data_IF_564745484923
#
_entry.id   IF_564745484923
#
_cell.length_a   1.000
_cell.length_b   1.000
_cell.length_c   1.000
_cell.angle_alpha   90.00
_cell.angle_beta   90.00
_cell.angle_gamma   90.00
#
_symmetry.space_group_name_H-M   'P 1'
#
loop_
_entity.id
_entity.type
_entity.pdbx_description
1 polymer ?
#
# COMPACT_ATOMS: atom_id res chain seq x y z
N UNK A 1 4.79 2.66 -21.22
CA UNK A 1 5.37 2.50 -20.49
C UNK A 1 6.08 1.35 -19.64
N UNK A 2 6.37 0.72 -19.84
CA UNK A 2 6.80 -0.69 -18.85
C UNK A 2 7.21 0.11 -17.69
N UNK A 3 7.07 -0.13 -16.16
CA UNK A 3 7.08 0.09 -14.94
C UNK A 3 8.19 -0.41 -14.73
N UNK A 4 9.43 0.12 -14.29
CA UNK A 4 10.70 -0.72 -14.20
C UNK A 4 11.17 -1.01 -12.88
N UNK A 5 9.44 -0.30 -11.58
CA UNK A 5 9.75 -0.60 -10.72
C UNK A 5 10.22 -1.87 -9.68
N UNK A 6 10.80 -2.93 -8.90
CA UNK A 6 10.95 -3.97 -8.64
C UNK A 6 10.06 -4.43 -8.02
N UNK A 7 8.93 -3.37 -6.73
CA UNK A 7 8.32 -3.72 -6.12
C UNK A 7 6.61 -3.62 -6.92
N UNK A 8 6.76 -2.72 -8.16
CA UNK A 8 5.60 -2.70 -9.35
C UNK A 8 5.56 -4.08 -9.72
N UNK A 9 6.66 -5.01 -10.26
CA UNK A 9 6.73 -6.07 -10.68
C UNK A 9 6.51 -7.04 -10.07
N UNK A 10 7.19 -7.40 -8.60
CA UNK A 10 6.54 -8.02 -8.06
C UNK A 10 4.93 -7.95 -7.39
N UNK A 11 4.52 -7.31 -6.94
CA UNK A 11 3.40 -6.92 -7.14
C UNK A 11 2.30 -7.30 -8.35
N UNK A 12 2.61 -7.17 -9.08
CA UNK A 12 1.80 -7.41 -10.50
C UNK A 12 2.18 -9.68 -10.60
N UNK A 13 2.77 -9.89 -10.28
CA UNK A 13 3.62 -11.28 -10.11
C UNK A 13 2.38 -11.90 -9.01
N UNK A 14 2.49 -11.70 -7.70
CA UNK A 14 1.75 -11.87 -6.71
C UNK A 14 0.00 -11.67 -6.88
N UNK A 15 -0.36 -10.74 -7.78
CA UNK A 15 -1.95 -10.35 -8.02
C UNK A 15 -2.05 -11.74 -9.20
N UNK A 16 -1.06 -11.62 -10.31
CA UNK A 16 -1.41 -13.04 -10.98
C UNK A 16 -1.42 -14.24 -10.81
N UNK A 17 -0.69 -14.48 -10.05
CA UNK A 17 -0.30 -15.75 -8.83
C UNK A 17 -2.10 -16.15 -8.23
N UNK A 18 -2.47 -14.75 -7.35
CA UNK A 18 -3.84 -15.26 -6.82
C UNK A 18 -4.82 -15.83 -8.10
N UNK A 19 -4.92 -15.16 -9.10
CA UNK A 19 -5.84 -14.90 -10.29
C UNK A 19 -5.43 -16.75 -10.85
N UNK A 20 -4.01 -16.70 -11.48
CA UNK A 20 -3.74 -18.01 -12.40
C UNK A 20 -4.20 -19.65 -10.81
N UNK A 21 -4.70 -18.81 -9.71
CA UNK A 21 -4.82 -19.85 -9.42
C UNK A 21 -6.15 -20.42 -8.42
N UNK A 22 -7.17 -19.43 -9.28
CA UNK A 22 -8.31 -19.47 -9.09
C UNK A 22 -8.87 -19.00 -7.63
N UNK A 23 -7.60 -17.94 -6.69
CA UNK A 23 -8.35 -17.74 -5.73
C UNK A 23 -8.97 -16.44 -5.92
N UNK A 24 -8.96 -15.41 -6.94
CA UNK A 24 -9.62 -14.67 -7.38
C UNK A 24 -11.59 -14.82 -7.39
N UNK A 25 -12.18 -13.78 -6.54
CA UNK A 25 -13.49 -13.32 -6.54
C UNK A 25 -13.35 -12.22 -6.09
N UNK A 26 -14.46 -11.20 -6.91
CA UNK A 26 -14.49 -10.06 -6.32
C UNK A 26 -16.22 -10.11 -4.83
N UNK A 27 -15.53 -9.59 -3.60
CA UNK A 27 -16.41 -9.29 -2.91
C UNK A 27 -17.35 -7.96 -2.50
N UNK A 28 -18.08 -7.73 -2.71
CA UNK A 28 -19.11 -6.97 -2.87
C UNK A 28 -19.05 -6.43 -1.37
N UNK A 29 -19.00 -7.19 -0.38
CA UNK A 29 -19.39 -6.76 0.76
C UNK A 29 -18.03 -6.18 1.61
N UNK A 30 -16.78 -6.17 0.84
CA UNK A 30 -15.53 -5.07 1.12
C UNK A 30 -15.33 -4.33 0.08
N UNK A 31 -16.38 -3.93 -0.86
CA UNK A 31 -16.11 -2.90 -2.02
C UNK A 31 -16.60 -1.69 -1.35
N UNK A 32 -16.01 -0.78 -1.19
CA UNK A 32 -16.09 0.73 -0.85
C UNK A 32 -15.37 1.69 -1.51
N UNK A 33 -16.14 2.35 -2.43
CA UNK A 33 -16.05 2.85 -3.66
C UNK A 33 -15.79 4.17 -3.15
N UNK A 34 -16.01 4.74 -2.00
CA UNK A 34 -16.16 6.24 -1.78
C UNK A 34 -14.68 6.35 -0.79
N UNK A 35 -14.04 5.26 -0.08
CA UNK A 35 -13.46 4.59 0.33
C UNK A 35 -11.92 4.77 -0.66
N UNK A 36 -11.95 4.32 -1.47
CA UNK A 36 -11.21 4.25 -2.52
C UNK A 36 -10.85 4.97 -2.90
N UNK A 37 -12.10 5.87 -3.54
CA UNK A 37 -12.21 7.13 -4.33
C UNK A 37 -11.23 8.55 -2.95
N UNK A 38 -11.74 8.24 -2.15
CA UNK A 38 -11.14 9.48 -0.99
C UNK A 38 -9.53 8.97 -1.06
N UNK A 39 -8.99 8.06 -1.08
CA UNK A 39 -7.58 7.37 -1.01
C UNK A 39 -6.88 8.17 -1.97
N UNK A 40 -8.06 8.62 -2.98
CA UNK A 40 -6.95 8.70 -4.54
C UNK A 40 -6.72 9.80 -4.54
N UNK A 41 -7.91 10.79 -3.95
CA UNK A 41 -7.58 12.38 -4.07
C UNK A 41 -6.80 12.49 -2.64
N UNK A 42 -6.85 12.01 -1.50
CA UNK A 42 -5.65 11.86 -0.90
C UNK A 42 -4.15 11.58 -1.14
N UNK A 43 -3.93 10.67 -2.17
CA UNK A 43 -2.46 10.82 -2.59
C UNK A 43 -2.38 11.52 -3.81
N UNK A 44 -3.10 11.99 -4.51
CA UNK A 44 -3.25 13.14 -5.23
C UNK A 44 -2.20 14.56 -4.66
N UNK A 45 -3.44 14.61 -3.49
CA UNK A 45 -2.93 16.00 -2.43
C UNK A 45 -1.84 15.84 -1.53
N UNK A 46 -1.15 14.53 -1.33
CA UNK A 46 -0.10 14.89 -0.41
C UNK A 46 1.56 14.29 -0.97
N UNK A 47 1.14 14.20 -2.35
CA UNK A 47 2.55 13.85 -3.45
C UNK A 47 3.18 15.17 -3.26
N UNK A 48 1.96 16.10 -3.27
CA UNK A 48 2.81 17.52 -4.02
C UNK A 48 3.50 17.93 -2.34
N UNK A 49 2.45 18.09 -1.13
CA UNK A 49 3.01 18.81 0.14
C UNK A 49 4.28 17.90 0.64
N UNK A 50 4.41 16.33 0.55
CA UNK A 50 5.58 16.09 1.55
C UNK A 50 7.15 16.15 0.82
N UNK A 51 7.16 16.56 -0.63
CA UNK A 51 8.28 16.76 -0.91
C UNK A 51 8.92 18.57 -0.31
N UNK A 52 8.25 19.47 -0.45
CA UNK A 52 8.44 20.45 0.09
C UNK A 52 8.42 21.03 1.48
N UNK A 53 7.79 19.64 2.06
CA UNK A 53 7.66 19.73 3.70
C UNK A 53 9.15 19.28 3.86
N UNK A 54 10.49 17.97 2.79
CA UNK A 54 11.72 17.68 3.16
C UNK A 54 12.47 18.88 3.24
N UNK A 55 12.06 19.48 1.73
CA UNK A 55 13.17 20.58 1.19
C UNK A 55 13.10 21.40 2.60
N UNK A 56 11.91 21.72 3.23
CA UNK A 56 11.96 22.99 4.01
C UNK A 56 12.72 22.56 5.65
N UNK A 57 12.86 21.46 5.92
CA UNK A 57 13.22 20.79 7.02
C UNK A 57 14.98 21.23 7.50
N UNK A 58 15.26 21.77 7.01
CA UNK A 58 16.76 22.83 6.82
C UNK A 58 16.93 24.03 6.71
N UNK A 59 15.91 24.42 6.84
CA UNK A 59 14.76 25.91 6.90
C UNK A 59 14.62 26.16 8.56
N UNK A 60 14.33 25.26 9.30
CA UNK A 60 13.82 25.12 10.82
C UNK A 60 14.77 25.24 11.95
N UNK A 61 15.49 26.50 12.25
CA UNK A 61 16.74 26.08 13.10
C UNK A 61 16.05 26.71 14.40
N UNK A 62 14.82 26.92 14.89
CA UNK A 62 14.43 27.06 15.43
C UNK A 62 13.72 26.18 16.85
N UNK A 63 12.93 24.87 15.73
CA UNK A 63 12.27 23.40 16.22
C UNK A 63 12.66 22.78 15.46
N UNK A 64 13.69 21.93 15.52
CA UNK A 64 13.88 21.22 14.65
C UNK A 64 13.23 19.51 15.21
N UNK A 65 13.51 19.39 16.41
CA UNK A 65 12.88 18.31 16.94
C UNK A 65 11.28 18.17 16.67
N UNK A 66 10.74 19.03 16.60
CA UNK A 66 9.03 19.18 16.70
C UNK A 66 8.69 19.13 15.17
N UNK A 67 9.89 19.92 14.04
CA UNK A 67 10.05 19.43 12.47
C UNK A 67 10.27 18.09 12.75
N UNK A 68 11.07 17.14 13.02
CA UNK A 68 11.74 15.98 12.27
C UNK A 68 10.20 15.27 13.05
N UNK A 69 10.09 15.52 14.74
CA UNK A 69 8.51 14.53 14.82
C UNK A 69 7.59 14.75 14.24
N UNK A 70 7.14 15.78 13.69
CA UNK A 70 5.93 16.14 12.18
C UNK A 70 6.16 14.95 11.08
N UNK A 71 7.68 15.10 10.59
CA UNK A 71 8.08 14.54 9.41
C UNK A 71 7.71 12.62 9.65
N UNK A 72 8.21 12.40 10.40
CA UNK A 72 8.26 11.02 10.93
C UNK A 72 6.93 10.55 10.84
N UNK A 73 6.00 11.48 11.47
CA UNK A 73 4.49 10.94 11.68
C UNK A 73 3.92 11.07 10.82
N UNK A 74 3.98 11.84 9.87
CA UNK A 74 3.45 12.25 8.62
C UNK A 74 3.59 10.80 7.47
N UNK A 75 5.08 10.69 7.45
CA UNK A 75 5.40 9.25 6.28
C UNK A 75 5.43 8.38 7.13
N UNK A 76 4.82 7.48 8.81
CA UNK A 76 4.55 6.61 9.07
C UNK A 76 2.87 6.76 8.99
N UNK A 77 1.95 7.60 8.92
CA UNK A 77 0.91 8.19 8.67
C UNK A 77 0.92 7.74 6.98
N UNK A 78 1.08 8.51 6.16
CA UNK A 78 1.35 7.76 4.49
C UNK A 78 1.19 6.41 4.69
N UNK A 79 2.45 6.05 4.71
CA UNK A 79 2.46 4.55 4.64
C UNK A 79 0.94 3.54 5.24
N UNK A 80 0.85 3.88 6.70
CA UNK A 80 -0.07 3.12 6.82
C UNK A 80 -1.08 3.61 6.26
N UNK A 81 -1.46 4.61 5.64
CA UNK A 81 -2.69 4.67 4.86
C UNK A 81 -3.10 3.95 3.21
N UNK A 82 -1.45 3.38 2.91
CA UNK A 82 -1.63 2.77 1.66
C UNK A 82 -1.60 0.99 2.40
N UNK A 83 -1.27 0.70 3.75
CA UNK A 83 -1.69 -0.49 3.86
C UNK A 83 -2.78 -1.04 4.24
N UNK A 84 -4.10 0.02 4.81
CA UNK A 84 -5.14 0.18 5.02
C UNK A 84 -5.80 -0.18 3.81
N UNK A 85 -5.53 0.31 2.22
CA UNK A 85 -5.51 -0.01 0.98
C UNK A 85 -5.79 -0.92 0.33
N UNK A 86 -4.15 -1.80 0.82
CA UNK A 86 -3.45 -2.95 0.23
C UNK A 86 -4.56 -3.92 0.87
N UNK A 87 -4.83 -3.69 2.52
CA UNK A 87 -5.81 -4.60 2.56
C UNK A 87 -7.10 -4.80 2.84
N UNK A 88 -8.00 -3.47 2.62
CA UNK A 88 -9.17 -3.89 2.07
C UNK A 88 -9.23 -4.42 0.55
N UNK A 89 -8.08 -3.66 -0.28
CA UNK A 89 -8.21 -3.92 -2.14
C UNK A 89 -8.07 -5.65 -2.05
N UNK A 90 -7.22 -6.33 -0.74
CA UNK A 90 -6.79 -7.74 -0.98
C UNK A 90 -8.22 -8.35 -0.74
N UNK A 91 -8.92 -8.39 0.37
CA UNK A 91 -10.12 -8.76 0.92
C UNK A 91 -11.09 -8.64 0.02
N UNK A 92 -11.13 -7.48 -1.22
CA UNK A 92 -12.26 -7.21 -2.34
C UNK A 92 -11.68 -8.09 -3.30
N UNK A 93 -10.90 -8.84 -3.79
CA UNK A 93 -10.09 -9.45 -4.74
C UNK A 93 -10.11 -10.89 -4.23
N UNK A 94 -9.59 -11.50 -3.08
CA UNK A 94 -9.74 -12.92 -2.92
C UNK A 94 -10.69 -13.42 -2.34
N UNK A 95 -11.19 -14.53 -2.53
CA UNK A 95 -12.22 -15.80 -2.28
C UNK A 95 -12.15 -15.81 -0.93
N UNK A 96 -12.47 -15.74 0.27
CA UNK A 96 -12.04 -15.94 1.75
C UNK A 96 -12.27 -17.82 1.83
N UNK A 97 -13.82 -17.91 1.06
CA UNK A 97 -14.16 -19.21 0.75
C UNK A 97 -12.50 -20.43 0.68
N UNK A 98 -12.00 -20.18 -0.30
CA UNK A 98 -10.79 -21.16 -0.97
C UNK A 98 -9.60 -20.99 0.14
N UNK A 99 -9.47 -19.85 1.23
CA UNK A 99 -8.59 -19.62 1.97
C UNK A 99 -8.65 -20.37 3.52
N UNK A 100 -7.47 -21.56 3.47
CA UNK A 100 -7.81 -22.28 5.33
C UNK A 100 -7.63 -21.41 6.23
N UNK A 101 -9.34 -21.48 6.90
CA UNK A 101 -9.94 -20.57 7.58
C UNK A 101 -10.30 -19.33 7.78
N UNK A 102 -10.49 -19.13 6.50
CA UNK A 102 -10.94 -17.79 6.25
C UNK A 102 -10.18 -16.53 5.75
N UNK A 103 -11.03 -15.59 6.08
CA UNK A 103 -10.80 -14.21 6.70
C UNK A 103 -11.89 -13.35 6.16
N UNK A 104 -11.93 -12.00 7.42
CA UNK A 104 -13.68 -11.31 7.51
C UNK A 104 -12.79 -9.82 7.52
N UNK A 105 -14.00 -8.99 8.31
CA UNK A 105 -13.71 -7.54 8.11
C UNK A 105 -12.45 -7.10 9.25
N UNK A 106 -11.89 -7.94 10.24
CA UNK A 106 -11.09 -7.88 11.43
C UNK A 106 -9.95 -8.43 11.00
N UNK A 107 -9.88 -9.44 9.82
CA UNK A 107 -8.33 -10.51 9.48
C UNK A 107 -7.08 -8.83 8.82
N UNK A 108 -6.43 -8.82 9.41
CA UNK A 108 -5.15 -7.61 9.12
C UNK A 108 -4.65 -8.03 7.79
N UNK A 109 -3.78 -7.36 7.30
CA UNK A 109 -3.08 -7.54 6.07
C UNK A 109 -2.17 -8.39 5.96
N UNK A 110 -1.64 -8.75 7.42
CA UNK A 110 -0.66 -9.73 7.54
C UNK A 110 -1.12 -10.97 7.61
N UNK A 111 -2.35 -11.24 8.40
CA UNK A 111 -3.14 -12.81 8.28
C UNK A 111 -3.31 -12.72 7.42
N UNK A 112 -3.92 -11.90 6.34
CA UNK A 112 -4.03 -11.85 4.74
C UNK A 112 -2.99 -12.51 3.95
N UNK A 113 -2.06 -11.85 3.76
CA UNK A 113 -0.40 -12.34 3.39
C UNK A 113 -0.33 -13.49 3.43
N UNK A 114 -0.25 -14.10 4.85
CA UNK A 114 0.14 -15.23 5.29
C UNK A 114 -0.37 -16.58 4.94
N UNK A 115 -2.53 -16.15 5.01
CA UNK A 115 -3.14 -16.89 4.37
C UNK A 115 -2.94 -17.44 3.18
N UNK A 116 -2.95 -16.21 2.25
CA UNK A 116 -3.09 -16.48 0.54
C UNK A 116 -1.49 -17.09 0.34
N UNK A 117 -0.46 -16.51 0.72
CA UNK A 117 0.92 -17.52 0.66
C UNK A 117 0.67 -18.82 1.27
N UNK A 118 0.24 -19.11 1.86
CA UNK A 118 -0.01 -20.36 2.34
C UNK A 118 -0.85 -21.51 1.42
N UNK A 119 -1.49 -20.61 1.00
CA UNK A 119 -2.87 -21.58 -0.08
C UNK A 119 -2.00 -21.51 -1.37
N UNK A 120 -1.10 -20.39 -1.89
CA UNK A 120 -0.71 -21.03 -3.07
C UNK A 120 0.30 -21.44 -2.83
N UNK A 121 1.14 -21.83 -1.93
CA UNK A 121 2.22 -22.48 -1.61
C UNK A 121 3.41 -22.31 -2.02
N UNK A 122 3.88 -20.79 -1.46
CA UNK A 122 5.30 -20.15 -1.51
C UNK A 122 6.12 -20.76 -0.80
N UNK A 123 7.52 -21.05 -0.81
CA UNK A 123 8.45 -21.37 -0.13
C UNK A 123 8.51 -20.54 0.89
N UNK A 124 9.22 -21.01 2.39
CA UNK A 124 9.33 -19.45 3.06
C UNK A 124 9.84 -18.61 2.82
N UNK A 125 10.77 -18.79 1.72
CA UNK A 125 12.05 -17.39 1.42
C UNK A 125 11.10 -16.17 0.94
N UNK A 126 10.12 -16.86 -0.10
CA UNK A 126 8.97 -16.37 -0.63
C UNK A 126 7.92 -15.42 0.01
N UNK A 127 7.46 -16.04 0.91
CA UNK A 127 6.59 -15.67 2.07
C UNK A 127 7.20 -14.54 2.92
N UNK A 128 8.71 -14.79 3.44
CA UNK A 128 9.05 -13.95 4.21
C UNK A 128 9.31 -12.15 3.25
N UNK A 129 9.85 -12.28 1.58
CA UNK A 129 9.48 -11.66 1.03
C UNK A 129 8.40 -10.92 0.93
N UNK A 130 7.15 -11.62 0.59
CA UNK A 130 6.13 -11.00 0.09
C UNK A 130 5.71 -9.87 1.80
N UNK A 131 5.92 -10.79 2.72
CA UNK A 131 5.56 -10.07 3.78
C UNK A 131 6.54 -9.02 3.94
N UNK A 132 7.64 -8.72 3.72
CA UNK A 132 8.56 -7.59 3.45
C UNK A 132 7.71 -6.50 2.33
N UNK A 133 7.62 -7.17 1.79
CA UNK A 133 7.45 -6.17 -0.18
C UNK A 133 5.84 -5.23 0.70
N UNK A 134 5.11 -6.22 1.44
CA UNK A 134 3.70 -5.26 1.70
C UNK A 134 4.03 -4.72 3.72
N UNK A 135 5.02 -4.87 3.74
CA UNK A 135 5.62 -3.85 5.08
C UNK A 135 4.15 -4.44 5.65
N UNK A 136 4.02 -5.94 6.35
CA UNK A 136 3.50 -6.30 6.89
C UNK A 136 3.26 -6.35 8.75
N UNK A 137 4.88 -6.45 9.09
CA UNK A 137 5.37 -6.20 10.31
C UNK A 137 5.04 -4.58 11.16
N UNK A 138 4.95 -3.74 9.99
CA UNK A 138 5.26 -2.35 9.82
C UNK A 138 3.52 -2.13 10.17
N UNK A 139 3.14 -2.31 9.37
CA UNK A 139 1.46 -2.91 9.52
C UNK A 139 0.67 -2.98 11.07
N UNK A 140 1.24 -4.21 11.09
CA UNK A 140 0.78 -5.03 13.08
C UNK A 140 1.14 -3.82 13.68
N UNK A 141 2.30 -3.51 14.01
CA UNK A 141 3.17 -2.98 14.84
C UNK A 141 2.05 -1.29 15.37
N UNK A 142 1.66 -1.03 13.73
CA UNK A 142 0.58 0.61 13.74
C UNK A 142 -0.46 0.47 14.49
N UNK A 143 -1.15 -0.75 13.71
CA UNK A 143 -2.36 -1.55 14.19
C UNK A 143 -2.61 -1.40 15.62
N UNK A 144 -1.89 -2.19 16.57
CA UNK A 144 -1.64 -2.11 18.21
C UNK A 144 -0.66 -1.55 18.99
N UNK A 145 -0.37 -0.24 18.19
CA UNK A 145 -0.14 0.97 19.01
C UNK A 145 1.81 0.66 19.37
N UNK A 146 2.33 -0.38 18.81
CA UNK A 146 3.51 -0.74 19.51
C UNK A 146 4.48 -0.03 18.73
N UNK A 147 4.95 1.32 18.54
CA UNK A 147 5.67 2.07 17.88
C UNK A 147 6.27 2.78 18.92
N UNK A 148 7.14 3.93 18.67
CA UNK A 148 7.62 4.92 19.39
C UNK A 148 8.37 6.03 18.90
N UNK A 149 8.06 7.51 18.40
CA UNK A 149 8.75 8.39 17.95
C UNK A 149 9.85 9.18 18.36
N UNK A 150 11.76 8.70 18.07
CA UNK A 150 12.55 9.42 18.69
C UNK A 150 12.90 10.48 18.18
N UNK A 151 13.47 11.28 19.42
CA UNK A 151 13.52 13.13 19.09
C UNK A 151 14.99 13.22 17.72
N UNK A 152 15.67 12.22 18.00
CA UNK A 152 16.72 11.82 16.87
C UNK A 152 15.91 11.16 15.34
N UNK A 153 14.53 11.57 15.13
CA UNK A 153 14.06 11.44 13.85
C UNK A 153 14.14 9.78 13.41
N UNK A 154 13.78 9.17 14.46
CA UNK A 154 13.73 7.62 13.91
C UNK A 154 11.94 6.94 14.69
N UNK A 155 11.47 6.15 14.10
CA UNK A 155 10.18 5.53 14.22
C UNK A 155 11.00 3.74 14.91
N UNK A 156 10.44 4.44 16.57
CA UNK A 156 10.93 2.36 16.64
C UNK A 156 9.91 1.61 16.42
N UNK A 157 9.82 0.47 16.11
CA UNK A 157 8.49 -0.29 15.98
C UNK A 157 8.95 -1.37 17.09
N UNK A 158 7.50 -1.88 17.67
CA UNK A 158 7.79 -3.23 19.07
C UNK A 158 9.25 -2.82 19.90
N UNK A 159 8.76 -1.61 20.24
CA UNK A 159 9.77 -0.96 21.42
C UNK A 159 10.22 -1.53 22.74
N UNK A 160 9.20 -2.12 23.19
CA UNK A 160 9.17 -3.65 24.42
C UNK A 160 9.32 -4.83 23.81
N UNK A 161 9.68 -5.25 22.55
CA UNK A 161 9.87 -6.61 21.67
C UNK A 161 11.77 -6.64 22.08
N UNK A 162 12.42 -7.19 22.86
CA UNK A 162 13.91 -7.14 21.63
C UNK A 162 14.28 -8.06 20.83
N UNK A 163 12.82 -9.10 20.42
CA UNK A 163 13.06 -9.91 19.19
C UNK A 163 12.61 -9.30 18.24
N UNK A 164 12.10 -8.16 18.32
CA UNK A 164 11.15 -7.44 17.03
C UNK A 164 11.38 -6.08 16.89
N UNK A 165 12.33 -5.66 17.80
CA UNK A 165 12.32 -4.07 17.89
C UNK A 165 13.23 -3.51 16.05
N UNK A 166 12.43 -2.78 15.98
CA UNK A 166 13.17 -2.48 14.43
C UNK A 166 13.57 -0.74 14.66
N UNK A 167 14.33 0.17 15.01
CA UNK A 167 14.51 1.48 14.35
C UNK A 167 14.49 1.84 13.00
N UNK A 168 13.60 2.39 12.57
CA UNK A 168 13.49 2.75 11.11
C UNK A 168 13.96 4.44 11.11
N UNK A 169 14.60 4.88 10.26
CA UNK A 169 15.13 6.26 10.17
C UNK A 169 14.06 7.06 9.01
N UNK A 170 14.52 8.49 9.18
CA UNK A 170 13.54 9.10 8.07
C UNK A 170 13.65 8.91 6.79
N UNK A 171 15.17 8.29 6.34
CA UNK A 171 14.88 7.83 4.93
C UNK A 171 14.49 6.91 4.40
N UNK A 172 14.52 5.32 5.58
CA UNK A 172 13.91 4.16 5.03
C UNK A 172 12.24 4.61 4.80
N UNK A 173 11.90 5.40 5.95
CA UNK A 173 10.93 5.87 6.10
C UNK A 173 10.39 6.35 4.25
N UNK A 174 10.88 6.98 3.98
CA UNK A 174 10.89 7.68 2.32
C UNK A 174 11.03 6.86 1.42
N UNK A 175 11.66 5.54 1.35
CA UNK A 175 12.06 4.68 0.55
C UNK A 175 10.87 3.66 0.83
N UNK A 176 10.38 3.68 2.11
CA UNK A 176 9.40 2.74 2.58
C UNK A 176 7.86 3.42 1.51
N UNK A 177 8.01 4.86 1.86
CA UNK A 177 6.67 5.84 0.75
C UNK A 177 6.91 5.60 -0.59
N UNK A 178 8.11 5.43 -0.78
CA UNK A 178 7.98 5.17 -2.35
C UNK A 178 7.40 3.53 -2.85
N UNK A 179 8.02 2.74 -2.38
CA UNK A 179 7.51 1.18 -2.11
C UNK A 179 5.86 1.02 -1.91
N UNK A 180 5.49 1.55 -1.11
CA UNK A 180 3.48 1.48 -1.58
C UNK A 180 3.02 2.08 -1.98
N UNK A 181 3.53 3.51 -2.91
CA UNK A 181 3.60 3.69 -3.86
C UNK A 181 3.25 2.81 -5.29
N UNK A 182 4.55 2.60 -5.60
CA UNK A 182 4.97 1.57 -6.50
C UNK A 182 3.54 0.01 -6.62
N UNK A 183 3.55 -0.65 -5.35
CA UNK A 183 2.28 -1.30 -4.89
C UNK A 183 0.79 -0.80 -5.32
N UNK A 184 0.63 0.32 -4.95
CA UNK A 184 -0.61 0.75 -5.29
C UNK A 184 -1.12 1.14 -6.81
N UNK A 185 0.20 1.43 -7.37
CA UNK A 185 0.37 1.48 -8.80
C UNK A 185 -0.27 0.57 -9.59
N UNK A 186 0.75 -0.69 -9.50
CA UNK A 186 0.62 -2.08 -9.73
C UNK A 186 -1.02 -2.41 -9.40
N UNK A 187 -1.73 -1.91 -8.12
CA UNK A 187 -2.76 -2.90 -7.92
C UNK A 187 -4.02 -2.26 -9.08
N UNK A 188 -3.89 -0.83 -9.27
CA UNK A 188 -4.81 -0.21 -10.41
C UNK A 188 -4.46 -1.03 -11.28
N UNK A 189 -3.50 -0.96 -12.01
CA UNK A 189 -3.00 -1.69 -13.50
C UNK A 189 -3.31 -2.78 -13.51
N UNK A 190 -3.22 -3.90 -12.58
CA UNK A 190 -3.98 -5.12 -12.46
C UNK A 190 -5.10 -5.28 -12.44
N UNK A 191 -5.85 -4.25 -11.82
CA UNK A 191 -7.01 -4.29 -11.52
C UNK A 191 -7.89 -3.75 -13.37
N UNK A 192 -7.28 -2.82 -13.73
CA UNK A 192 -7.32 -2.25 -15.53
C UNK A 192 -7.22 -3.59 -16.28
N UNK A 193 -6.16 -4.33 -16.01
CA UNK A 193 -6.01 -5.30 -17.13
C UNK A 193 -6.99 -7.06 -17.16
N UNK A 194 -7.59 -6.59 -16.02
CA UNK A 194 -8.49 -8.52 -15.81
C UNK A 194 -9.52 -7.85 -16.43
N UNK A 195 -9.66 -7.14 -17.46
CA UNK A 195 -11.05 -6.65 -18.28
C UNK A 195 -10.96 -7.50 -20.03
N UNK A 196 -9.77 -8.41 -20.12
CA UNK A 196 -9.84 -8.90 -21.72
C UNK A 196 -10.55 -9.86 -21.19
N UNK A 197 -11.33 -10.20 -20.22
CA UNK A 197 -12.35 -11.34 -20.06
C UNK A 197 -13.36 -11.21 -21.32
N UNK A 198 -14.60 -12.03 -21.91
CA UNK A 198 -15.47 -11.69 -22.89
C UNK A 198 -16.43 -10.98 -21.71
N UNK A 199 -16.55 -9.76 -21.66
CA UNK A 199 -17.89 -9.06 -20.94
C UNK A 199 -19.51 -9.66 -21.25
N UNK A 200 -20.09 -9.50 -20.43
CA UNK A 200 -21.85 -9.04 -20.37
C UNK A 200 -22.03 -8.64 -19.32
N UNK A 201 -22.02 -7.10 -19.40
CA UNK A 201 -22.56 -5.72 -18.75
C UNK A 201 -23.74 -5.98 -18.37
N UNK A 202 -23.90 -5.61 -16.47
CA UNK A 202 -24.23 -3.99 -16.67
C UNK A 202 -23.38 -3.39 -15.57
N UNK A 203 -23.19 -1.73 -15.85
CA UNK A 203 -22.04 -1.14 -15.00
C UNK A 203 -21.00 -1.82 -13.85
N UNK A 204 -20.06 -1.96 -14.84
CA UNK A 204 -18.68 -2.63 -14.40
C UNK A 204 -17.68 -1.99 -14.03
N UNK A 205 -17.14 -2.06 -12.72
CA UNK A 205 -15.36 -1.59 -12.16
C UNK A 205 -15.24 -0.92 -13.39
N UNK A 206 -15.03 -1.09 -14.71
CA UNK A 206 -14.69 -0.44 -15.53
C UNK A 206 -14.98 0.70 -15.89
N UNK A 207 -16.41 1.45 -15.65
CA UNK A 207 -16.61 2.54 -16.01
C UNK A 207 -15.67 4.05 -14.93
N UNK A 208 -15.48 3.09 -13.45
CA UNK A 208 -15.23 3.84 -12.69
C UNK A 208 -13.94 3.76 -12.46
N UNK A 209 -13.13 2.65 -13.03
CA UNK A 209 -12.07 2.72 -13.03
C UNK A 209 -10.52 3.87 -14.64
N UNK A 210 -12.10 3.40 -15.61
CA UNK A 210 -12.13 4.62 -16.80
C UNK A 210 -12.16 6.32 -16.14
N UNK A 211 -12.63 6.18 -15.44
CA UNK A 211 -12.58 7.76 -14.57
C UNK A 211 -11.45 7.89 -13.98
N UNK A 212 -10.81 6.74 -12.89
CA UNK A 212 -9.74 7.29 -12.51
C UNK A 212 -8.58 7.53 -12.87
N UNK A 213 -8.42 6.25 -14.43
CA UNK A 213 -7.28 6.42 -15.57
C UNK A 213 -7.52 7.88 -15.83
N UNK A 214 -8.32 8.16 -16.40
CA UNK A 214 -8.80 9.53 -17.52
C UNK A 214 -8.09 10.63 -16.31
N UNK A 215 -8.33 10.56 -14.86
CA UNK A 215 -8.02 12.10 -14.44
C UNK A 215 -6.38 11.62 -13.96
N UNK A 216 -5.57 10.39 -13.72
CA UNK A 216 -4.59 10.43 -13.58
C UNK A 216 -3.41 10.71 -14.83
N UNK A 217 -3.61 9.96 -15.94
CA UNK A 217 -3.16 10.91 -17.60
C UNK A 217 -3.45 11.92 -17.61
N UNK A 218 -4.54 12.73 -17.11
CA UNK A 218 -4.67 14.49 -17.67
C UNK A 218 -3.68 14.77 -16.39
N UNK A 219 -3.08 14.29 -15.31
CA UNK A 219 -2.08 15.21 -14.16
C UNK A 219 -0.89 15.04 -14.68
N UNK A 220 -0.51 13.56 -15.12
CA UNK A 220 1.09 13.59 -16.02
C UNK A 220 1.33 14.77 -16.98
N UNK A 221 0.13 14.77 -17.70
CA UNK A 221 0.69 15.75 -19.40
C UNK A 221 0.26 17.24 -18.42
N UNK A 222 -0.07 17.44 -17.05
CA UNK A 222 0.23 18.73 -16.74
C UNK A 222 1.70 18.69 -16.11
N UNK A 223 1.82 17.76 -15.39
CA UNK A 223 3.37 18.16 -14.87
C UNK A 223 4.29 18.01 -15.70
N UNK A 224 4.22 17.40 -16.87
CA UNK A 224 4.99 17.37 -17.89
C UNK A 224 5.20 18.93 -18.72
N UNK A 225 4.36 20.14 -18.05
CA UNK A 225 4.49 21.36 -18.60
C UNK A 225 4.36 22.18 -17.79
N UNK A 226 4.90 22.14 -16.42
CA UNK A 226 5.14 22.60 -15.40
C UNK A 226 6.95 22.64 -14.83
N UNK A 227 7.59 21.31 -15.28
CA UNK A 227 8.79 20.96 -15.46
C UNK A 227 9.41 21.80 -16.71
#
# INVERSE_FOLDING_TARGET
>A
MENLDPNYKATIVILNDIEKKGLYHFNAEYHDEKFFLNFIEFQKGFSNSFSQLIRKLDEFDAKHEDVILYAVYSMMSFINSHLKVFEKFLKVIIDPTKIKGGFDQNTTLSQILKKTCNKIQYNPKLKKAIHGLFLADFADALEYHQYLITKDGHLVIYPNDAEKIKQISIDELYDDSLQVRAIFDAMLDWANTADDSPKNNPETIDDLVKGLINQVSSLDRKLDRIS
#
